data_IF_814093414489
#
_entry.id   IF_814093414489
#
_cell.length_a   1.000
_cell.length_b   1.000
_cell.length_c   1.000
_cell.angle_alpha   90.00
_cell.angle_beta   90.00
_cell.angle_gamma   90.00
#
_symmetry.space_group_name_H-M   'P 1'
#
loop_
_entity.id
_entity.type
_entity.pdbx_description
1 polymer ?
#
# COMPACT_ATOMS: atom_id res chain seq x y z
N UNK A 1 1.85 -2.53 -23.82
CA UNK A 1 1.71 -2.53 -22.31
C UNK A 1 3.28 -1.95 -22.72
N UNK A 2 3.61 -0.84 -21.49
CA UNK A 2 4.72 -0.33 -21.12
C UNK A 2 5.04 -0.99 -20.11
N UNK A 3 5.92 -2.10 -19.67
CA UNK A 3 6.26 -2.59 -18.72
C UNK A 3 7.61 -2.11 -18.05
N UNK A 4 8.00 -1.11 -18.28
CA UNK A 4 9.33 -0.13 -17.98
C UNK A 4 8.64 0.89 -17.28
N UNK A 5 9.15 1.06 -15.83
CA UNK A 5 8.87 1.89 -14.79
C UNK A 5 9.79 3.29 -15.68
N UNK A 6 8.78 4.08 -15.02
CA UNK A 6 9.23 5.46 -15.53
C UNK A 6 10.95 5.74 -14.87
N UNK A 7 11.99 5.99 -15.78
CA UNK A 7 13.40 6.81 -15.48
C UNK A 7 13.30 7.25 -14.07
N UNK A 8 12.44 8.05 -14.04
CA UNK A 8 12.94 9.17 -12.87
C UNK A 8 12.67 8.00 -11.45
N UNK A 9 11.77 7.12 -11.41
CA UNK A 9 11.70 5.82 -10.12
C UNK A 9 12.36 4.97 -10.40
N UNK A 10 13.32 4.69 -11.33
CA UNK A 10 14.34 3.88 -11.59
C UNK A 10 15.32 3.42 -10.48
N UNK A 11 15.56 4.81 -9.49
CA UNK A 11 16.53 5.10 -8.37
C UNK A 11 15.60 4.40 -6.93
N UNK A 12 14.98 4.47 -7.04
CA UNK A 12 14.08 4.47 -5.40
C UNK A 12 13.73 2.67 -5.95
N UNK A 13 13.60 1.82 -4.79
CA UNK A 13 13.18 0.42 -4.37
C UNK A 13 11.64 -0.10 -4.74
N UNK A 14 11.78 -0.59 -5.84
CA UNK A 14 10.80 -1.04 -6.22
C UNK A 14 10.32 -2.09 -4.92
N UNK A 15 8.69 -2.12 -4.76
CA UNK A 15 7.90 -2.30 -3.82
C UNK A 15 7.40 -3.45 -4.09
N UNK A 16 6.12 -3.00 -4.79
CA UNK A 16 5.65 -4.02 -5.68
C UNK A 16 4.31 -3.79 -6.69
N UNK A 17 3.88 -4.16 -7.73
CA UNK A 17 3.05 -4.13 -8.62
C UNK A 17 1.70 -3.97 -8.36
N UNK A 18 0.92 -2.79 -8.38
CA UNK A 18 -0.70 -2.80 -8.07
C UNK A 18 -1.43 -3.03 -9.35
N UNK A 19 -2.69 -3.20 -9.16
CA UNK A 19 -3.44 -2.98 -10.54
C UNK A 19 -3.28 -1.84 -11.84
N UNK A 20 -3.37 -0.55 -11.09
CA UNK A 20 -3.27 0.20 -12.07
C UNK A 20 -1.60 1.02 -11.91
N UNK A 21 -1.00 0.82 -11.04
CA UNK A 21 0.13 1.58 -10.40
C UNK A 21 1.62 0.45 -10.31
N UNK A 22 2.40 0.83 -10.54
CA UNK A 22 4.02 0.74 -10.09
C UNK A 22 4.50 0.92 -8.17
N UNK A 23 4.56 0.24 -7.71
CA UNK A 23 4.61 1.04 -6.07
C UNK A 23 6.06 1.30 -5.97
N UNK A 24 6.18 2.39 -5.50
CA UNK A 24 8.18 2.52 -5.07
C UNK A 24 8.15 3.41 -3.98
N UNK A 25 8.88 2.98 -2.82
CA UNK A 25 9.74 3.49 -1.48
C UNK A 25 10.81 4.64 -1.61
N UNK A 26 10.26 6.10 -1.88
CA UNK A 26 11.12 7.38 -1.93
C UNK A 26 11.87 7.48 -0.79
N UNK A 27 11.65 7.08 0.17
CA UNK A 27 12.07 7.64 1.83
C UNK A 27 11.79 6.26 3.06
N UNK A 28 12.25 6.74 4.18
CA UNK A 28 11.48 5.86 5.04
C UNK A 28 10.17 5.72 5.23
N UNK A 29 9.47 6.51 4.92
CA UNK A 29 8.06 6.82 5.78
C UNK A 29 7.06 6.80 4.56
N UNK A 30 7.88 7.01 2.95
CA UNK A 30 6.36 7.20 2.03
C UNK A 30 7.35 5.88 0.79
N UNK A 31 5.50 5.87 0.20
CA UNK A 31 5.64 5.75 -1.43
C UNK A 31 4.79 6.15 -2.07
N UNK A 32 5.52 5.80 -3.69
CA UNK A 32 4.70 6.76 -4.33
C UNK A 32 3.67 5.09 -5.32
N UNK A 33 2.49 5.73 -5.47
CA UNK A 33 2.00 4.59 -6.22
C UNK A 33 1.93 5.44 -7.60
N UNK A 34 2.37 5.42 -8.69
CA UNK A 34 2.81 5.82 -10.24
C UNK A 34 1.74 5.01 -11.47
N UNK A 35 1.17 5.34 -11.87
CA UNK A 35 0.17 4.83 -12.78
C UNK A 35 1.33 4.02 -14.02
N UNK A 36 0.94 2.97 -14.41
CA UNK A 36 1.19 1.98 -15.20
C UNK A 36 0.73 2.75 -16.66
N UNK A 37 0.01 3.73 -16.88
CA UNK A 37 -0.43 3.70 -17.94
C UNK A 37 -1.11 5.57 -17.63
N UNK A 38 -1.04 6.36 -18.06
CA UNK A 38 -0.90 7.64 -18.20
C UNK A 38 -2.12 7.53 -18.68
N UNK A 39 -3.33 8.43 -17.93
CA UNK A 39 -4.43 8.77 -18.44
C UNK A 39 -5.54 7.35 -18.04
N UNK A 40 -4.63 6.36 -17.47
CA UNK A 40 -5.90 5.24 -17.40
C UNK A 40 -7.21 6.04 -16.35
N UNK A 41 -8.17 5.30 -16.72
CA UNK A 41 -9.87 5.19 -16.16
C UNK A 41 -9.52 4.81 -14.63
N UNK A 42 -8.54 3.55 -14.53
CA UNK A 42 -8.50 2.43 -13.26
C UNK A 42 -7.92 4.07 -11.96
N UNK A 43 -7.11 4.52 -12.40
CA UNK A 43 -5.82 5.06 -11.41
C UNK A 43 -6.69 6.34 -11.38
N UNK A 44 -7.51 7.17 -12.69
CA UNK A 44 -8.16 8.04 -12.24
C UNK A 44 -9.43 7.97 -11.44
N UNK A 45 -9.77 7.19 -11.44
CA UNK A 45 -11.01 6.61 -10.49
C UNK A 45 -10.09 6.27 -8.88
N UNK A 46 -9.34 5.71 -8.65
CA UNK A 46 -8.32 5.99 -7.78
C UNK A 46 -7.85 7.52 -6.84
N UNK A 47 -7.44 8.45 -7.98
CA UNK A 47 -7.46 9.61 -7.77
C UNK A 47 -9.08 10.22 -6.76
N UNK A 48 -9.94 9.87 -7.36
CA UNK A 48 -11.25 10.25 -7.13
C UNK A 48 -11.65 10.05 -6.14
N UNK A 49 -11.43 8.86 -5.26
CA UNK A 49 -11.67 8.10 -4.36
C UNK A 49 -11.21 8.86 -2.97
N UNK A 50 -9.46 9.42 -3.73
CA UNK A 50 -8.87 10.42 -2.38
C UNK A 50 -9.56 11.42 -2.22
N UNK A 51 -10.31 11.71 -3.56
CA UNK A 51 -10.83 13.23 -3.30
C UNK A 51 -12.69 13.36 -2.46
N UNK A 52 -13.06 12.23 -2.47
CA UNK A 52 -13.93 11.89 -1.84
C UNK A 52 -13.43 11.51 -0.57
N UNK A 53 -12.48 11.26 -0.12
CA UNK A 53 -12.11 11.10 1.18
C UNK A 53 -12.08 12.52 1.94
N UNK A 54 -11.55 13.61 1.12
CA UNK A 54 -11.14 14.54 1.38
C UNK A 54 -12.58 15.71 2.26
N UNK A 55 -13.54 14.98 1.47
CA UNK A 55 -14.61 15.83 2.19
C UNK A 55 -15.23 14.81 3.29
N UNK A 56 -14.55 14.01 3.72
CA UNK A 56 -15.21 13.31 5.33
C UNK A 56 -13.51 13.55 6.04
N UNK A 57 -14.51 13.47 7.58
CA UNK A 57 -13.69 13.66 8.63
C UNK A 57 -12.12 12.41 8.16
N UNK A 58 -11.16 12.77 8.36
CA UNK A 58 -10.15 11.85 7.96
C UNK A 58 -10.21 11.02 9.39
N UNK A 59 -10.31 9.57 8.40
CA UNK A 59 -10.76 8.22 9.30
C UNK A 59 -8.84 7.38 9.41
N UNK A 60 -9.10 7.41 10.68
CA UNK A 60 -7.71 7.13 11.34
C UNK A 60 -7.46 5.52 10.80
N UNK A 61 -8.28 4.63 10.02
CA UNK A 61 -8.55 3.58 9.65
C UNK A 61 -8.09 3.31 7.87
N UNK A 62 -8.37 4.33 7.56
CA UNK A 62 -8.35 4.79 5.82
C UNK A 62 -6.85 5.54 5.64
N UNK A 63 -6.23 4.84 4.85
CA UNK A 63 -4.37 5.95 4.80
C UNK A 63 -4.84 7.02 3.72
N UNK A 64 -4.22 7.89 3.89
CA UNK A 64 -4.74 9.17 3.30
C UNK A 64 -3.90 9.55 2.44
N UNK A 65 -4.13 10.25 1.01
CA UNK A 65 -3.24 10.63 0.35
C UNK A 65 -2.86 12.22 0.90
N UNK A 66 -1.39 12.14 0.38
CA UNK A 66 -0.89 13.60 1.16
C UNK A 66 -0.15 14.19 -0.06
N UNK A 67 0.05 14.02 -1.19
CA UNK A 67 0.34 14.58 -2.53
C UNK A 67 -0.37 13.34 -3.52
N UNK A 68 -0.74 14.39 -4.17
CA UNK A 68 -1.04 13.56 -5.70
C UNK A 68 -1.19 14.40 -6.90
N UNK A 69 -0.54 13.86 -7.92
CA UNK A 69 -0.83 14.25 -9.76
C UNK A 69 -1.36 13.35 -10.40
N UNK A 70 -1.67 14.02 -11.56
CA UNK A 70 -2.77 12.95 -12.65
C UNK A 70 -1.65 11.36 -13.04
N UNK A 71 -0.46 11.05 -12.62
CA UNK A 71 0.35 9.98 -12.72
C UNK A 71 0.36 9.73 -11.44
N UNK A 72 0.83 9.99 -9.97
CA UNK A 72 1.26 9.65 -8.87
C UNK A 72 0.28 10.43 -7.66
N UNK A 73 0.61 8.65 -6.73
CA UNK A 73 -0.46 9.09 -5.41
C UNK A 73 0.82 8.86 -4.38
N UNK A 74 0.95 9.94 -3.45
CA UNK A 74 1.97 9.49 -2.62
C UNK A 74 1.11 9.00 -0.62
N UNK A 75 1.96 7.76 -0.42
CA UNK A 75 1.18 7.75 0.65
C UNK A 75 1.88 7.31 1.71
N UNK A 76 1.39 7.30 3.32
CA UNK A 76 2.89 6.94 4.19
C UNK A 76 3.22 5.48 3.68
N UNK A 77 4.58 5.15 4.07
CA UNK A 77 5.07 3.50 3.74
C UNK A 77 4.69 2.78 4.92
N UNK A 78 3.97 1.68 5.24
CA UNK A 78 3.88 0.71 6.33
C UNK A 78 4.83 0.06 5.95
N UNK A 79 5.79 -0.06 7.10
CA UNK A 79 6.86 -1.14 6.89
C UNK A 79 6.87 -2.36 7.25
N UNK A 80 5.66 -2.74 7.62
CA UNK A 80 5.39 -4.00 8.20
C UNK A 80 4.87 -5.30 6.95
N UNK A 81 5.01 -4.65 6.11
CA UNK A 81 4.41 -5.46 4.45
C UNK A 81 2.49 -5.64 4.61
N UNK A 82 2.90 -6.50 3.82
CA UNK A 82 0.83 -6.78 3.59
C UNK A 82 0.28 -7.78 4.50
N UNK A 83 -0.79 -7.56 4.86
CA UNK A 83 -1.40 -8.32 5.92
C UNK A 83 -1.06 -10.29 5.29
N UNK A 84 -1.54 -10.01 4.52
CA UNK A 84 -1.01 -11.44 3.58
C UNK A 84 0.23 -11.94 4.07
N UNK A 85 1.41 -11.45 3.95
CA UNK A 85 2.82 -11.68 4.16
C UNK A 85 2.87 -12.13 5.48
N UNK A 86 2.33 -10.96 6.69
CA UNK A 86 2.47 -11.45 7.64
C UNK A 86 1.16 -12.85 8.13
N UNK A 87 0.24 -12.71 7.80
CA UNK A 87 -0.25 -13.85 7.72
C UNK A 87 0.50 -15.28 7.22
N UNK A 88 1.03 -15.30 6.50
CA UNK A 88 1.20 -16.24 5.85
C UNK A 88 2.58 -16.95 6.97
N UNK A 89 3.39 -15.70 7.28
CA UNK A 89 4.86 -15.75 8.07
C UNK A 89 4.58 -15.84 9.26
N UNK A 90 2.92 -16.24 10.14
CA UNK A 90 2.69 -16.89 11.10
C UNK A 90 2.04 -18.05 10.89
N UNK A 91 1.54 -18.38 9.81
CA UNK A 91 1.62 -19.75 9.68
C UNK A 91 2.15 -20.94 9.24
N UNK A 92 2.04 -22.35 9.55
CA UNK A 92 2.41 -23.74 9.28
C UNK A 92 1.59 -24.11 8.01
N UNK A 93 2.40 -24.14 6.67
CA UNK A 93 1.45 -24.57 5.71
C UNK A 93 2.16 -26.14 5.14
N UNK A 94 0.91 -26.58 5.09
CA UNK A 94 1.50 -28.08 4.06
C UNK A 94 0.87 -28.24 2.89
N UNK A 95 1.68 -27.68 1.47
CA UNK A 95 1.22 -27.94 0.15
C UNK A 95 0.23 -26.89 -0.23
N UNK A 96 0.55 -25.14 0.58
CA UNK A 96 -0.07 -24.52 0.69
C UNK A 96 -1.47 -23.82 1.32
N UNK A 97 -1.93 -24.94 1.90
CA UNK A 97 -2.94 -25.09 2.81
C UNK A 97 -2.38 -24.59 4.38
N UNK A 98 -3.59 -24.00 5.12
CA UNK A 98 -3.46 -23.75 5.91
C UNK A 98 -3.29 -25.23 7.19
N UNK A 99 -2.74 -25.32 7.99
CA UNK A 99 -2.55 -26.24 9.05
C UNK A 99 -2.53 -25.75 10.34
N UNK A 100 -1.86 -24.58 10.39
CA UNK A 100 -1.58 -24.65 12.15
C UNK A 100 -0.87 -22.87 12.37
N UNK A 101 -1.91 -22.18 13.00
CA UNK A 101 -1.09 -21.43 13.41
C UNK A 101 0.82 -21.37 14.34
N UNK A 102 1.12 -20.80 14.06
CA UNK A 102 2.71 -20.79 14.50
C UNK A 102 2.82 -19.48 15.20
N UNK A 103 2.25 -18.79 15.62
CA UNK A 103 2.69 -17.63 16.56
C UNK A 103 1.50 -16.68 16.47
N UNK A 104 1.15 -15.80 17.34
CA UNK A 104 0.13 -14.88 17.43
C UNK A 104 1.00 -13.41 17.11
N UNK A 105 0.19 -12.48 16.59
CA UNK A 105 1.20 -10.61 16.23
C UNK A 105 0.64 -10.97 17.83
N UNK A 106 2.44 -9.56 18.08
CA UNK A 106 1.86 -9.31 19.79
C UNK A 106 0.50 -8.09 20.04
N UNK A 107 -0.05 -8.35 20.74
CA UNK A 107 -1.08 -7.50 21.14
C UNK A 107 -0.69 -6.00 20.91
N UNK A 108 0.40 -5.99 21.31
CA UNK A 108 0.57 -4.04 21.09
C UNK A 108 0.90 -3.86 19.73
N UNK A 109 0.88 -5.21 18.96
CA UNK A 109 0.99 -4.46 17.98
C UNK A 109 -0.27 -4.43 16.94
N UNK A 110 -1.21 -5.18 17.50
CA UNK A 110 -2.33 -5.17 17.29
C UNK A 110 -3.53 -4.10 17.80
N UNK A 111 -2.85 -3.51 19.22
CA UNK A 111 -3.03 -1.94 19.60
C UNK A 111 -3.02 -1.30 18.81
N UNK A 112 -1.38 -1.25 18.27
CA UNK A 112 -0.29 0.04 17.79
C UNK A 112 -1.22 0.41 15.98
N UNK A 113 -2.48 -1.11 15.48
CA UNK A 113 -3.51 -1.05 14.54
C UNK A 113 -4.69 -0.27 15.33
N UNK A 114 -4.82 -0.16 16.03
CA UNK A 114 -6.02 -0.16 16.87
C UNK A 114 -6.08 0.97 17.43
N UNK A 115 -4.48 1.99 18.09
CA UNK A 115 -4.68 3.31 18.16
C UNK A 115 -4.21 4.22 17.03
N UNK A 116 -3.27 3.71 16.17
CA UNK A 116 -3.54 4.55 15.24
C UNK A 116 -4.80 4.48 14.73
N UNK A 117 -5.63 4.44 15.37
CA UNK A 117 -7.30 4.42 15.29
C UNK A 117 -7.61 5.24 16.35
N UNK A 118 -7.31 6.29 16.90
CA UNK A 118 -8.72 7.10 17.50
C UNK A 118 -7.35 8.08 17.34
#
# INVERSE_FOLDING_TARGET
MCLIPPPQLSKFPFVSLGASAWIFRIDEFTVVKFARTTGSSDFMRENEFFDELKHHAPSPYVIQSFYRTQDAIFLPFLAGGSLENRLWNNQIRDSGKFVRVKRLEPVELLKAWTISMD
#
